data_IF_322791118147
#
_entry.id   IF_322791118147
#
_cell.length_a   1.000
_cell.length_b   1.000
_cell.length_c   1.000
_cell.angle_alpha   90.00
_cell.angle_beta   90.00
_cell.angle_gamma   90.00
#
_symmetry.space_group_name_H-M   'P 1'
#
loop_
_entity.id
_entity.type
_entity.pdbx_description
1 polymer ?
#
# COMPACT_ATOMS: atom_id res chain seq x y z
N UNK A 1 57.10 46.60 -1.47
CA UNK A 1 56.44 47.85 -1.38
C UNK A 1 57.03 48.45 -3.04
N UNK A 2 56.10 48.26 -3.89
CA UNK A 2 56.55 49.16 -5.08
C UNK A 2 54.98 49.33 -5.75
N UNK A 3 54.57 50.62 -6.43
CA UNK A 3 53.15 51.18 -6.50
C UNK A 3 53.26 51.19 -7.90
N UNK A 4 52.41 50.26 -9.02
CA UNK A 4 51.69 50.99 -9.67
C UNK A 4 49.84 51.54 -9.82
N UNK A 5 49.77 52.60 -10.34
CA UNK A 5 48.82 52.97 -10.36
C UNK A 5 48.17 52.91 -12.03
N UNK A 6 47.31 52.67 -12.32
CA UNK A 6 46.39 52.40 -13.47
C UNK A 6 44.92 52.66 -12.95
N UNK A 7 44.07 53.72 -13.44
CA UNK A 7 44.00 54.63 -14.58
C UNK A 7 42.44 54.42 -14.48
N UNK A 8 41.66 55.25 -13.86
CA UNK A 8 40.43 55.44 -14.06
C UNK A 8 39.58 56.03 -15.32
N UNK A 9 38.99 55.67 -16.23
CA UNK A 9 37.92 56.23 -16.97
C UNK A 9 36.56 55.62 -16.26
N UNK A 10 35.91 56.59 -16.09
CA UNK A 10 34.44 56.84 -16.20
C UNK A 10 33.47 57.52 -17.48
N UNK A 11 32.67 56.20 -17.51
CA UNK A 11 32.04 56.98 -18.57
C UNK A 11 30.09 56.29 -18.01
N UNK A 12 29.84 57.45 -17.55
CA UNK A 12 27.98 57.96 -17.15
C UNK A 12 27.81 58.44 -18.15
N UNK A 13 26.36 56.91 -17.99
CA UNK A 13 25.43 58.14 -19.29
C UNK A 13 24.42 56.83 -18.51
N UNK A 14 23.29 57.79 -18.08
CA UNK A 14 22.39 57.56 -17.24
C UNK A 14 20.69 57.66 -18.46
N UNK A 15 19.43 57.08 -17.90
CA UNK A 15 18.98 56.04 -18.53
C UNK A 15 17.98 56.20 -18.99
N UNK A 16 17.02 55.56 -19.73
CA UNK A 16 15.45 55.51 -19.90
C UNK A 16 15.09 54.03 -20.20
N UNK A 17 14.09 53.42 -19.41
CA UNK A 17 12.82 52.70 -19.97
C UNK A 17 12.91 52.27 -21.14
N UNK A 18 12.52 51.31 -21.78
CA UNK A 18 11.27 50.30 -22.10
C UNK A 18 11.18 48.64 -21.81
N UNK A 19 10.41 48.36 -20.73
CA UNK A 19 10.03 46.74 -21.23
C UNK A 19 9.31 46.07 -22.37
N UNK A 20 10.17 44.93 -22.65
CA UNK A 20 9.15 44.31 -23.39
C UNK A 20 10.23 42.74 -22.78
N UNK A 21 9.62 41.88 -21.81
CA UNK A 21 8.29 41.25 -22.35
C UNK A 21 8.28 40.02 -23.19
N UNK A 22 9.82 39.49 -22.48
CA UNK A 22 10.02 37.75 -23.30
C UNK A 22 9.57 37.11 -22.48
N UNK A 23 8.65 37.18 -21.97
CA UNK A 23 8.05 35.94 -21.12
C UNK A 23 8.73 34.41 -21.97
N UNK A 24 9.38 34.28 -21.30
CA UNK A 24 9.76 32.65 -21.60
C UNK A 24 8.50 31.71 -20.57
N UNK A 25 7.66 31.37 -20.88
CA UNK A 25 6.75 30.61 -21.19
C UNK A 25 7.91 29.18 -20.69
N UNK A 26 7.84 28.76 -19.23
CA UNK A 26 8.64 28.13 -19.08
C UNK A 26 7.44 26.64 -18.94
N UNK A 27 7.35 26.33 -20.10
CA UNK A 27 5.56 25.68 -19.98
C UNK A 27 5.51 24.68 -18.93
N UNK A 28 4.61 24.47 -17.86
CA UNK A 28 4.68 23.86 -16.73
C UNK A 28 5.11 22.61 -17.09
N UNK A 29 5.90 22.04 -16.57
CA UNK A 29 6.20 20.38 -16.82
C UNK A 29 5.63 20.11 -15.61
N UNK A 30 4.08 19.96 -15.47
CA UNK A 30 3.39 19.46 -14.67
C UNK A 30 3.19 18.11 -15.65
N UNK A 31 4.28 17.27 -16.00
CA UNK A 31 4.87 16.12 -16.16
C UNK A 31 3.59 15.61 -16.22
N UNK A 32 2.49 14.81 -16.75
CA UNK A 32 1.14 14.10 -17.00
C UNK A 32 2.06 12.94 -15.86
N UNK A 33 2.17 12.55 -14.52
CA UNK A 33 2.83 11.34 -13.93
C UNK A 33 1.81 10.28 -14.37
N UNK A 34 2.01 9.57 -15.68
CA UNK A 34 1.58 8.43 -15.78
C UNK A 34 1.06 7.37 -14.75
N UNK A 35 -0.08 6.37 -14.72
CA UNK A 35 -0.60 5.55 -14.13
C UNK A 35 0.08 4.64 -13.35
N UNK A 36 1.12 4.23 -14.37
CA UNK A 36 2.03 3.08 -14.16
C UNK A 36 3.07 3.98 -12.64
N UNK A 37 3.33 4.87 -13.13
CA UNK A 37 4.51 5.75 -12.06
C UNK A 37 3.64 5.72 -10.86
N UNK A 38 2.89 6.16 -10.50
CA UNK A 38 1.96 6.26 -9.17
C UNK A 38 1.39 4.76 -8.21
N UNK A 39 1.44 3.51 -9.20
CA UNK A 39 1.11 2.42 -8.80
C UNK A 39 2.71 1.84 -8.66
N UNK A 40 3.57 2.17 -9.01
CA UNK A 40 5.28 1.74 -8.55
C UNK A 40 5.76 2.98 -7.32
N UNK A 41 5.51 3.67 -7.39
CA UNK A 41 5.34 4.56 -6.24
C UNK A 41 4.81 4.99 -5.32
N UNK A 42 3.52 4.00 -5.43
CA UNK A 42 2.40 3.81 -4.47
C UNK A 42 2.98 2.58 -3.74
N UNK A 43 2.94 1.94 -4.35
CA UNK A 43 3.60 0.15 -4.30
C UNK A 43 5.03 0.14 -2.95
N UNK A 44 5.99 1.19 -3.68
CA UNK A 44 7.27 2.10 -2.81
C UNK A 44 6.99 2.26 -1.70
N UNK A 45 5.93 3.63 -1.44
CA UNK A 45 5.20 4.04 -0.30
C UNK A 45 4.61 3.05 1.10
N UNK A 46 4.14 1.97 0.11
CA UNK A 46 3.73 0.99 0.93
C UNK A 46 4.82 0.15 1.63
N UNK A 47 5.26 -0.49 0.85
CA UNK A 47 6.58 -1.52 1.11
C UNK A 47 7.66 -0.90 2.03
N UNK A 48 8.00 0.66 1.87
CA UNK A 48 8.57 0.65 2.83
C UNK A 48 8.55 1.38 3.96
N UNK A 49 6.66 1.33 4.44
CA UNK A 49 5.95 1.75 5.12
C UNK A 49 6.53 1.19 6.99
N UNK A 50 6.35 1.68 7.90
CA UNK A 50 7.43 1.41 9.14
C UNK A 50 8.61 1.31 9.26
N UNK A 51 9.25 1.61 8.04
CA UNK A 51 10.53 1.93 8.33
C UNK A 51 11.22 3.45 9.09
N UNK A 52 12.09 3.26 9.11
CA UNK A 52 12.72 4.79 9.48
C UNK A 52 12.42 5.68 8.07
N UNK A 53 12.27 6.75 8.77
CA UNK A 53 12.21 7.74 7.58
C UNK A 53 13.27 7.94 6.80
N UNK A 54 14.59 7.93 6.91
CA UNK A 54 15.89 8.53 6.40
C UNK A 54 15.83 6.68 5.25
N UNK A 55 15.61 5.70 6.09
CA UNK A 55 16.03 4.53 4.80
C UNK A 55 14.72 4.37 3.73
N UNK A 56 13.55 4.98 4.25
CA UNK A 56 12.04 4.92 3.13
C UNK A 56 12.26 6.16 2.40
N UNK A 57 12.88 7.13 2.55
CA UNK A 57 13.29 9.05 2.21
C UNK A 57 14.17 7.96 0.23
N UNK A 58 15.29 7.11 0.66
CA UNK A 58 16.47 7.05 0.41
C UNK A 58 15.81 6.03 -0.82
N UNK A 59 15.22 4.57 -0.64
CA UNK A 59 14.42 3.90 -1.52
C UNK A 59 13.98 4.66 -2.05
N UNK A 60 12.55 5.59 -1.94
CA UNK A 60 11.76 6.29 -2.61
C UNK A 60 12.50 6.98 -3.91
N UNK A 61 13.32 7.61 -2.84
CA UNK A 61 14.18 8.14 -4.49
C UNK A 61 14.62 7.62 -5.68
N UNK A 62 15.11 6.48 -4.75
CA UNK A 62 15.96 5.31 -5.80
C UNK A 62 15.16 4.71 -6.82
N UNK A 63 13.62 4.62 -6.77
CA UNK A 63 12.69 4.31 -7.45
C UNK A 63 12.55 5.53 -8.14
N UNK A 64 11.95 6.84 -7.82
CA UNK A 64 11.51 7.59 -8.35
C UNK A 64 12.44 8.12 -9.27
N UNK A 65 14.12 8.01 -9.52
CA UNK A 65 15.31 7.75 -10.29
C UNK A 65 14.91 6.75 -11.69
N UNK A 66 14.88 5.53 -11.04
CA UNK A 66 14.76 4.29 -11.94
C UNK A 66 13.28 4.73 -12.93
N UNK A 67 12.16 4.96 -12.46
CA UNK A 67 10.94 5.29 -13.40
C UNK A 67 11.38 6.36 -13.78
N UNK A 68 12.24 7.27 -13.36
CA UNK A 68 12.30 8.66 -14.45
C UNK A 68 13.53 8.26 -15.61
N UNK A 69 14.32 7.51 -15.32
CA UNK A 69 15.13 7.19 -16.31
C UNK A 69 14.60 5.59 -17.51
N UNK A 70 13.83 4.84 -16.71
CA UNK A 70 12.89 4.36 -17.89
C UNK A 70 12.13 4.62 -18.85
N UNK A 71 11.72 6.28 -17.97
CA UNK A 71 10.51 7.02 -19.38
C UNK A 71 11.29 7.58 -20.25
N UNK A 72 12.71 7.81 -19.79
CA UNK A 72 13.63 8.84 -20.66
C UNK A 72 14.54 8.18 -21.96
N UNK A 73 14.41 6.17 -21.56
CA UNK A 73 14.72 5.56 -22.15
C UNK A 73 13.79 5.50 -23.16
N UNK A 74 12.52 5.31 -22.73
CA UNK A 74 10.95 5.07 -23.63
C UNK A 74 10.82 5.88 -24.76
N UNK A 75 11.27 6.86 -24.75
CA UNK A 75 11.20 7.91 -25.70
C UNK A 75 9.63 8.98 -25.99
N UNK A 76 8.75 8.05 -24.42
CA UNK A 76 7.42 9.05 -24.48
C UNK A 76 6.80 8.37 -24.81
N UNK A 77 5.46 8.12 -23.40
CA UNK A 77 4.37 7.75 -23.02
C UNK A 77 3.56 6.62 -23.14
N UNK A 78 3.54 5.93 -24.28
CA UNK A 78 2.68 4.22 -25.06
C UNK A 78 3.43 3.43 -24.46
N UNK A 79 4.82 3.20 -25.04
CA UNK A 79 5.41 1.93 -24.38
C UNK A 79 6.47 1.85 -23.36
N UNK A 80 6.47 2.98 -22.15
CA UNK A 80 7.00 2.85 -21.19
C UNK A 80 6.59 2.14 -19.85
N UNK A 81 5.03 1.82 -20.40
CA UNK A 81 4.05 2.06 -18.90
C UNK A 81 4.33 0.35 -18.91
N UNK A 82 4.22 -0.26 -19.88
CA UNK A 82 4.01 -1.93 -19.58
C UNK A 82 5.66 -2.57 -19.26
N UNK A 83 6.42 -1.95 -19.36
CA UNK A 83 7.93 -2.05 -19.49
C UNK A 83 8.45 -1.62 -17.83
N UNK A 84 7.78 -0.93 -17.25
CA UNK A 84 7.64 -0.41 -15.87
C UNK A 84 7.32 -1.35 -15.02
N UNK A 85 5.68 -1.37 -15.32
CA UNK A 85 5.44 -2.15 -14.44
C UNK A 85 5.46 -3.74 -14.64
N UNK A 86 5.71 -4.42 -15.71
CA UNK A 86 6.77 -5.70 -16.13
C UNK A 86 8.46 -5.65 -15.50
N UNK A 87 8.34 -4.58 -14.92
CA UNK A 87 9.80 -4.52 -13.70
C UNK A 87 9.48 -4.41 -12.70
N UNK A 88 8.34 -3.87 -11.79
CA UNK A 88 8.10 -3.77 -11.00
C UNK A 88 7.43 -5.09 -10.06
N UNK A 89 6.84 -5.57 -10.75
CA UNK A 89 5.82 -6.98 -10.48
C UNK A 89 6.82 -8.24 -10.61
N UNK A 90 8.32 -8.05 -11.27
CA UNK A 90 9.40 -8.80 -10.83
C UNK A 90 10.13 -8.64 -9.77
N UNK A 91 10.14 -7.06 -9.51
CA UNK A 91 10.68 -6.46 -8.12
C UNK A 91 10.53 -7.08 -6.94
N UNK A 92 9.05 -7.02 -7.08
CA UNK A 92 7.95 -7.39 -5.68
C UNK A 92 8.55 -8.27 -4.71
N UNK A 93 9.13 -9.70 -5.37
CA UNK A 93 9.90 -10.62 -4.36
C UNK A 93 11.00 -10.27 -3.43
N UNK A 94 11.66 -9.17 -4.26
CA UNK A 94 13.14 -8.66 -4.10
C UNK A 94 12.92 -7.96 -2.93
N UNK A 95 11.71 -6.52 -3.28
CA UNK A 95 11.56 -5.51 -2.64
C UNK A 95 11.25 -6.34 -0.77
N UNK A 96 10.23 -7.17 -1.13
CA UNK A 96 9.33 -7.86 0.15
C UNK A 96 10.81 -8.62 0.62
N UNK A 97 12.02 -9.27 0.43
CA UNK A 97 12.63 -9.67 0.87
C UNK A 97 13.66 -8.87 1.55
N UNK A 98 13.83 -7.70 1.07
CA UNK A 98 14.92 -6.72 1.52
C UNK A 98 14.49 -6.32 2.67
N UNK A 99 12.63 -5.58 2.57
CA UNK A 99 12.11 -5.18 3.86
C UNK A 99 12.37 -6.08 4.79
N UNK A 100 11.98 -7.13 4.36
CA UNK A 100 11.94 -8.40 5.97
C UNK A 100 13.68 -8.52 6.57
N UNK A 101 14.61 -8.18 5.92
CA UNK A 101 15.65 -8.31 6.08
C UNK A 101 16.18 -6.89 7.13
N UNK A 102 15.34 -5.85 6.61
CA UNK A 102 16.01 -4.71 7.00
C UNK A 102 15.51 -4.66 8.23
N UNK A 103 13.88 -5.24 8.49
CA UNK A 103 13.14 -5.40 9.89
C UNK A 103 14.09 -6.45 11.04
N UNK A 104 14.12 -7.32 10.24
CA UNK A 104 15.08 -8.24 10.98
C UNK A 104 16.18 -7.50 11.55
N UNK A 105 17.30 -7.10 10.94
CA UNK A 105 18.19 -5.94 11.04
C UNK A 105 17.83 -4.74 12.43
N UNK A 106 16.81 -4.63 12.34
CA UNK A 106 16.27 -3.40 12.98
C UNK A 106 15.21 -3.98 14.60
N UNK A 107 14.93 -5.13 14.62
CA UNK A 107 14.66 -5.95 15.68
C UNK A 107 15.69 -6.21 16.88
N UNK A 108 17.06 -6.61 15.98
CA UNK A 108 18.36 -6.82 16.80
C UNK A 108 19.08 -5.75 17.22
N UNK A 109 18.36 -4.55 16.71
CA UNK A 109 18.92 -3.20 17.75
C UNK A 109 17.66 -2.85 18.74
N UNK A 110 16.55 -3.27 18.99
CA UNK A 110 15.87 -2.57 19.36
C UNK A 110 15.99 -3.12 20.77
N UNK A 111 15.99 -1.82 21.86
CA UNK A 111 15.97 -2.39 23.44
C UNK A 111 15.02 -3.33 23.98
N UNK A 112 15.56 -4.31 24.77
CA UNK A 112 14.52 -5.05 25.31
C UNK A 112 13.30 -4.84 25.87
N UNK A 113 12.33 -4.98 25.62
CA UNK A 113 11.02 -4.36 26.29
C UNK A 113 10.17 -3.48 25.46
N UNK A 114 10.69 -3.30 24.13
CA UNK A 114 9.76 -2.50 23.23
C UNK A 114 9.29 -3.47 22.09
N UNK A 115 7.75 -4.08 22.41
CA UNK A 115 6.81 -4.63 21.80
C UNK A 115 6.51 -4.95 20.59
N UNK A 116 6.59 -5.32 19.46
CA UNK A 116 7.70 -5.53 18.55
C UNK A 116 7.33 -4.79 17.44
N UNK A 117 8.44 -4.13 16.72
CA UNK A 117 8.16 -3.45 15.32
C UNK A 117 8.10 -4.34 14.79
N UNK A 118 8.08 -5.96 14.46
CA UNK A 118 7.80 -7.08 13.36
C UNK A 118 6.61 -7.27 13.36
N UNK A 119 5.67 -6.69 14.44
CA UNK A 119 3.90 -6.85 14.45
C UNK A 119 3.33 -6.28 13.25
N UNK A 120 3.22 -4.99 13.10
CA UNK A 120 3.29 -4.48 11.98
C UNK A 120 3.66 -4.77 10.35
N UNK A 121 4.69 -5.06 10.34
CA UNK A 121 5.34 -5.82 8.99
C UNK A 121 4.93 -7.00 8.83
N UNK A 122 4.51 -7.87 9.63
CA UNK A 122 3.99 -9.25 9.45
C UNK A 122 2.46 -8.87 9.37
N UNK A 123 1.82 -8.06 9.54
CA UNK A 123 0.63 -7.50 9.23
C UNK A 123 0.50 -7.28 7.53
N UNK A 124 1.41 -6.74 7.54
CA UNK A 124 1.69 -5.79 5.93
C UNK A 124 1.92 -7.47 4.88
N UNK A 125 2.99 -8.35 5.47
CA UNK A 125 3.33 -9.42 4.76
C UNK A 125 1.97 -10.19 4.69
N UNK A 126 1.88 -10.87 5.60
CA UNK A 126 0.04 -11.65 5.43
C UNK A 126 -0.59 -11.03 4.85
N UNK A 127 -1.10 -9.55 4.34
CA UNK A 127 -1.83 -8.97 3.39
C UNK A 127 -1.25 -8.77 2.15
N UNK A 128 -0.05 -8.86 1.63
CA UNK A 128 0.32 -9.15 0.57
C UNK A 128 0.02 -10.65 0.15
N UNK A 129 0.70 -11.55 1.15
CA UNK A 129 0.20 -13.06 0.97
C UNK A 129 -0.95 -13.70 0.52
N UNK A 130 -1.94 -12.92 1.37
CA UNK A 130 -3.42 -13.01 1.07
C UNK A 130 -3.52 -12.87 -0.28
N UNK A 131 -3.58 -11.32 -0.56
CA UNK A 131 -3.61 -10.73 -1.53
C UNK A 131 -3.16 -11.26 -2.89
N UNK A 132 -1.90 -12.13 -3.11
CA UNK A 132 -1.35 -12.99 -3.91
C UNK A 132 -1.91 -14.01 -4.09
N UNK A 133 -2.64 -14.71 -3.65
CA UNK A 133 -3.34 -15.83 -3.25
C UNK A 133 -5.04 -15.58 -4.06
N UNK A 134 -5.00 -14.54 -3.57
CA UNK A 134 -6.32 -14.37 -3.99
C UNK A 134 -6.26 -13.91 -5.33
N UNK A 135 -5.37 -13.48 -5.99
CA UNK A 135 -5.04 -12.87 -7.42
C UNK A 135 -4.99 -14.50 -8.29
N UNK A 136 -3.72 -15.49 -7.49
CA UNK A 136 -3.88 -16.91 -8.11
C UNK A 136 -5.25 -17.62 -8.23
N UNK A 137 -5.90 -17.52 -7.16
CA UNK A 137 -7.17 -18.09 -7.11
C UNK A 137 -8.27 -17.25 -8.83
N UNK A 138 -8.05 -15.97 -8.89
CA UNK A 138 -9.05 -15.51 -9.57
C UNK A 138 -8.30 -15.92 -11.45
N UNK A 139 -7.08 -15.93 -11.07
CA UNK A 139 -6.56 -16.35 -12.45
C UNK A 139 -6.81 -17.79 -12.91
N UNK A 140 -6.51 -18.42 -11.59
CA UNK A 140 -6.47 -19.91 -12.26
C UNK A 140 -8.21 -20.18 -12.12
N UNK A 141 -9.15 -19.48 -11.58
CA UNK A 141 -10.21 -20.10 -11.77
C UNK A 141 -10.51 -19.49 -13.39
N UNK A 142 -10.70 -17.93 -13.65
CA UNK A 142 -11.04 -17.57 -15.09
C UNK A 142 -10.06 -18.42 -15.94
N UNK A 143 -8.97 -18.82 -15.97
CA UNK A 143 -8.11 -19.63 -17.27
C UNK A 143 -8.97 -20.99 -17.21
N UNK A 144 -9.68 -21.60 -16.17
CA UNK A 144 -10.26 -22.83 -16.14
C UNK A 144 -11.62 -22.48 -16.97
N UNK A 145 -11.95 -21.54 -16.74
CA UNK A 145 -13.53 -21.01 -17.71
C UNK A 145 -13.79 -20.39 -18.93
N UNK A 146 -12.31 -20.49 -19.07
CA UNK A 146 -11.95 -19.44 -20.54
C UNK A 146 -11.98 -20.80 -21.57
N UNK A 147 -10.74 -21.92 -21.06
CA UNK A 147 -10.55 -23.21 -21.53
C UNK A 147 -11.56 -24.40 -21.60
N UNK A 148 -13.01 -23.93 -21.15
CA UNK A 148 -14.44 -24.76 -20.65
C UNK A 148 -13.95 -25.40 -19.64
N UNK A 149 -13.10 -25.92 -19.63
CA UNK A 149 -12.81 -27.23 -18.04
C UNK A 149 -13.71 -26.91 -17.64
N UNK A 150 -13.78 -26.08 -17.01
CA UNK A 150 -15.08 -25.66 -15.85
C UNK A 150 -16.79 -25.31 -15.96
N UNK A 151 -17.43 -25.98 -15.95
CA UNK A 151 -18.56 -25.99 -16.68
C UNK A 151 -19.32 -25.88 -15.01
N UNK A 152 -19.61 -24.60 -13.84
CA UNK A 152 -20.83 -24.93 -12.94
C UNK A 152 -20.39 -24.33 -11.71
N UNK A 153 -19.15 -23.47 -11.61
CA UNK A 153 -18.62 -23.31 -9.98
C UNK A 153 -18.45 -21.78 -10.66
N UNK A 154 -19.34 -21.19 -10.76
CA UNK A 154 -19.86 -19.60 -10.72
C UNK A 154 -19.30 -19.18 -9.05
N UNK A 155 -20.52 -19.77 -8.06
CA UNK A 155 -20.22 -19.86 -6.90
C UNK A 155 -18.84 -19.19 -5.94
N UNK A 156 -18.12 -19.69 -6.63
CA UNK A 156 -16.29 -20.31 -6.26
C UNK A 156 -15.67 -18.63 -7.07
N UNK A 157 -16.23 -18.55 -8.29
CA UNK A 157 -15.70 -17.39 -8.90
C UNK A 157 -16.01 -16.15 -7.89
N UNK A 158 -17.31 -15.90 -8.07
CA UNK A 158 -17.83 -15.40 -7.36
C UNK A 158 -17.55 -15.08 -5.75
N UNK A 159 -16.82 -15.75 -4.99
CA UNK A 159 -16.45 -15.96 -3.69
C UNK A 159 -14.75 -15.45 -3.31
N UNK A 160 -14.28 -15.79 -4.76
CA UNK A 160 -12.68 -15.60 -5.07
C UNK A 160 -12.31 -13.90 -5.16
N UNK A 161 -13.64 -13.31 -5.73
CA UNK A 161 -13.80 -11.72 -6.17
C UNK A 161 -13.87 -11.17 -5.61
N UNK A 162 -15.23 -11.25 -4.59
CA UNK A 162 -15.73 -10.93 -3.33
C UNK A 162 -14.38 -10.84 -2.29
N UNK A 163 -14.15 -11.98 -1.98
CA UNK A 163 -12.81 -12.18 -1.15
C UNK A 163 -11.67 -11.47 -1.59
N UNK A 164 -11.36 -11.23 -2.88
CA UNK A 164 -10.06 -10.21 -3.48
C UNK A 164 -10.25 -8.64 -3.28
N UNK A 165 -11.50 -8.25 -3.43
CA UNK A 165 -12.56 -7.43 -3.27
C UNK A 165 -12.26 -6.65 -1.79
N UNK A 166 -12.80 -7.76 -0.85
CA UNK A 166 -12.44 -7.20 0.68
C UNK A 166 -11.17 -7.22 0.74
N UNK A 167 -9.98 -7.77 0.27
CA UNK A 167 -8.90 -8.12 0.83
C UNK A 167 -8.23 -6.86 0.21
N UNK A 168 -8.86 -6.06 -0.80
CA UNK A 168 -8.02 -4.70 -1.38
C UNK A 168 -8.72 -3.62 -0.46
N UNK A 169 -9.62 -3.70 -0.43
CA UNK A 169 -10.36 -2.66 0.97
C UNK A 169 -9.85 -2.93 2.30
N UNK A 170 -9.39 -4.27 2.70
CA UNK A 170 -9.01 -3.70 3.94
C UNK A 170 -7.62 -3.82 3.89
N UNK A 171 -6.74 -3.40 2.60
CA UNK A 171 -5.64 -3.04 2.63
C UNK A 171 -5.41 -1.55 2.33
N UNK A 172 -6.34 -1.28 1.83
CA UNK A 172 -6.09 -0.03 1.54
C UNK A 172 -6.85 0.99 2.89
N UNK A 173 -8.00 0.31 4.01
CA UNK A 173 -8.21 0.60 5.24
C UNK A 173 -7.14 0.89 5.88
N UNK A 174 -5.78 -0.55 6.21
CA UNK A 174 -4.54 -0.64 6.54
C UNK A 174 -3.60 0.50 6.74
N UNK A 175 -4.09 1.44 5.58
CA UNK A 175 -2.52 2.71 5.24
C UNK A 175 -3.33 3.96 5.51
N UNK A 176 -4.87 4.28 6.14
CA UNK A 176 -5.32 4.95 6.41
C UNK A 176 -4.99 4.73 8.29
N UNK A 177 -4.42 5.48 9.10
CA UNK A 177 -3.29 5.34 10.52
C UNK A 177 -4.85 5.01 11.37
N UNK A 178 -6.28 6.10 11.45
CA UNK A 178 -7.35 6.03 12.01
C UNK A 178 -8.35 4.73 12.36
N UNK A 179 -7.71 4.02 10.65
CA UNK A 179 -9.12 3.18 10.30
C UNK A 179 -8.54 1.66 10.25
N UNK A 180 -6.87 1.40 10.57
CA UNK A 180 -6.18 0.51 10.67
C UNK A 180 -6.81 -0.60 11.01
N UNK A 181 -7.32 -0.63 12.54
CA UNK A 181 -8.04 -1.21 12.89
C UNK A 181 -9.53 -1.81 12.29
N UNK A 182 -9.74 -1.17 11.00
CA UNK A 182 -10.90 -1.66 10.69
C UNK A 182 -11.01 -2.26 9.31
N UNK A 183 -9.63 -1.74 9.11
CA UNK A 183 -9.03 -2.34 8.04
C UNK A 183 -8.66 -3.79 8.16
N UNK A 184 -7.95 -4.20 9.50
CA UNK A 184 -7.15 -5.75 10.01
C UNK A 184 -8.75 -6.53 9.92
N UNK A 185 -10.02 -6.24 10.44
CA UNK A 185 -11.05 -6.54 10.37
C UNK A 185 -12.15 -6.87 8.74
N UNK A 186 -11.56 -6.11 8.21
CA UNK A 186 -11.94 -6.32 6.33
C UNK A 186 -10.99 -7.54 5.70
N UNK A 187 -9.53 -7.63 6.29
CA UNK A 187 -8.82 -8.73 6.14
C UNK A 187 -9.22 -9.78 7.13
N UNK A 188 -9.94 -10.07 8.25
CA UNK A 188 -9.97 -11.15 8.49
C UNK A 188 -11.52 -11.64 8.01
N UNK A 189 -12.12 -11.37 7.41
CA UNK A 189 -13.54 -11.48 6.23
C UNK A 189 -12.92 -12.31 5.50
N UNK A 190 -11.95 -11.35 4.67
CA UNK A 190 -11.25 -11.67 3.34
C UNK A 190 -11.00 -13.28 3.17
N UNK A 191 -9.74 -12.80 4.68
CA UNK A 191 -9.04 -14.41 4.98
C UNK A 191 -9.47 -15.59 5.02
N UNK A 192 -11.07 -15.67 5.61
CA UNK A 192 -11.51 -16.80 5.77
C UNK A 192 -11.79 -16.74 4.21
N UNK A 193 -12.73 -15.84 3.69
CA UNK A 193 -13.29 -16.24 2.20
C UNK A 193 -11.92 -17.11 1.19
N UNK A 194 -11.14 -16.15 1.01
CA UNK A 194 -10.12 -16.53 0.37
C UNK A 194 -9.49 -18.33 0.53
N UNK A 195 -9.21 -17.97 1.81
CA UNK A 195 -8.21 -19.48 2.24
C UNK A 195 -9.84 -20.75 1.92
N UNK A 196 -10.99 -20.22 2.42
CA UNK A 196 -11.79 -21.52 2.68
C UNK A 196 -12.18 -21.56 1.42
N UNK A 197 -13.08 -20.75 0.24
CA UNK A 197 -13.28 -21.07 -0.51
C UNK A 197 -12.45 -21.28 -2.15
N UNK A 198 -11.11 -20.22 -1.83
CA UNK A 198 -10.09 -20.18 -2.34
C UNK A 198 -9.59 -21.80 -2.85
N UNK A 199 -9.37 -22.33 -1.69
CA UNK A 199 -9.27 -23.60 -1.66
C UNK A 199 -9.51 -24.86 -2.51
N UNK A 200 -11.14 -24.27 -2.03
CA UNK A 200 -12.04 -25.40 -3.12
C UNK A 200 -11.94 -25.05 -4.49
N UNK A 201 -12.05 -23.80 -4.81
CA UNK A 201 -11.84 -23.47 -6.48
C UNK A 201 -10.46 -23.96 -7.00
N UNK A 202 -8.82 -24.15 -5.73
CA UNK A 202 -7.94 -24.61 -6.49
C UNK A 202 -8.09 -26.29 -6.75
N UNK A 203 -8.95 -26.85 -5.84
CA UNK A 203 -8.92 -28.51 -5.84
C UNK A 203 -9.83 -28.48 -7.13
N UNK A 204 -10.29 -27.75 -7.46
CA UNK A 204 -11.64 -28.04 -8.99
C UNK A 204 -10.59 -28.07 -9.96
N UNK A 205 -9.43 -26.77 -9.78
CA UNK A 205 -9.22 -26.30 -11.35
C UNK A 205 -7.68 -27.39 -11.41
N UNK A 206 -7.28 -27.55 -10.33
CA UNK A 206 -5.85 -28.65 -10.12
C UNK A 206 -6.08 -29.86 -9.67
N UNK A 207 -5.60 -30.80 -10.73
CA UNK A 207 -5.22 -32.21 -10.68
C UNK A 207 -4.43 -33.10 -10.09
N UNK A 208 -3.58 -32.30 -9.83
CA UNK A 208 -2.42 -32.40 -8.35
C UNK A 208 -3.08 -32.14 -6.75
N UNK A 209 -3.61 -30.83 -6.72
CA UNK A 209 -4.36 -30.50 -5.47
C UNK A 209 -5.37 -31.47 -5.22
N UNK A 210 -6.29 -31.83 -6.49
CA UNK A 210 -7.51 -32.69 -6.51
C UNK A 210 -7.23 -34.51 -5.95
N UNK A 211 -6.18 -34.80 -6.57
CA UNK A 211 -5.43 -36.33 -6.41
C UNK A 211 -4.90 -36.06 -4.79
N UNK A 212 -4.19 -34.86 -4.35
CA UNK A 212 -3.71 -34.95 -2.46
C UNK A 212 -5.09 -34.90 -2.32
N UNK A 213 -5.85 -34.08 -1.89
CA UNK A 213 -7.19 -33.99 -1.26
C UNK A 213 -8.29 -35.38 -1.15
N UNK A 214 -7.81 -36.36 -2.95
CA UNK A 214 -8.94 -37.22 -2.05
C UNK A 214 -7.97 -38.66 -1.61
N UNK A 215 -6.49 -38.52 -1.74
CA UNK A 215 -5.63 -39.41 -0.75
C UNK A 215 -5.62 -38.87 0.52
N UNK A 216 -5.80 -37.81 0.89
CA UNK A 216 -6.22 -37.42 2.40
C UNK A 216 -6.77 -36.36 3.07
N UNK A 217 -7.84 -36.66 2.27
CA UNK A 217 -9.39 -35.98 2.84
C UNK A 217 -9.62 -35.78 4.50
N UNK A 218 -9.35 -36.26 5.42
CA UNK A 218 -9.62 -35.69 6.33
C UNK A 218 -8.57 -34.94 7.03
N UNK A 219 -7.12 -35.30 7.06
CA UNK A 219 -5.80 -34.65 7.20
C UNK A 219 -6.12 -32.55 6.18
N UNK A 220 -6.18 -33.22 4.52
CA UNK A 220 -6.36 -31.94 4.11
C UNK A 220 -7.74 -31.18 4.22
N UNK A 221 -8.75 -31.63 4.74
CA UNK A 221 -10.04 -30.50 5.38
C UNK A 221 -9.42 -29.98 6.46
N UNK A 222 -8.53 -30.42 7.19
CA UNK A 222 -8.38 -29.50 8.94
C UNK A 222 -6.95 -28.97 8.59
N UNK A 223 -6.19 -29.21 7.94
CA UNK A 223 -5.38 -28.50 7.55
C UNK A 223 -5.79 -26.79 6.64
N UNK A 224 -6.88 -27.06 6.14
CA UNK A 224 -7.36 -25.81 5.42
C UNK A 224 -8.54 -25.52 6.64
N UNK A 225 -9.07 -25.52 7.58
CA UNK A 225 -9.75 -25.11 8.61
C UNK A 225 -8.90 -24.33 9.75
N UNK A 226 -7.68 -25.04 10.09
CA UNK A 226 -6.59 -24.38 11.02
C UNK A 226 -6.02 -23.63 10.20
N UNK A 227 -5.75 -24.05 9.00
CA UNK A 227 -5.68 -22.41 7.64
C UNK A 227 -6.37 -21.06 8.19
N UNK A 228 -7.13 -21.16 7.77
CA UNK A 228 -8.60 -20.02 7.66
C UNK A 228 -8.86 -19.88 9.34
N UNK A 229 -9.01 -20.15 10.09
CA UNK A 229 -9.21 -19.70 11.45
C UNK A 229 -7.73 -19.28 11.80
N UNK A 230 -6.49 -19.81 11.55
CA UNK A 230 -5.12 -19.11 11.63
C UNK A 230 -4.92 -17.65 11.10
N UNK A 231 -5.99 -17.82 9.85
CA UNK A 231 -5.68 -16.38 9.33
C UNK A 231 -7.14 -15.12 9.77
N UNK A 232 -7.62 -15.68 10.45
CA UNK A 232 -8.93 -15.00 10.63
C UNK A 232 -8.54 -14.65 12.08
N UNK A 233 -8.04 -15.05 13.36
CA UNK A 233 -7.31 -15.25 14.34
C UNK A 233 -6.11 -14.25 14.43
N UNK A 234 -5.40 -14.01 13.41
CA UNK A 234 -4.13 -13.25 12.68
C UNK A 234 -4.99 -11.63 12.77
N UNK A 235 -5.70 -11.64 11.67
CA UNK A 235 -5.81 -10.55 11.89
C UNK A 235 -6.90 -10.06 12.18
N UNK A 236 -7.31 -10.72 13.30
CA UNK A 236 -8.30 -10.46 14.39
C UNK A 236 -7.67 -9.51 15.41
N UNK A 237 -6.57 -10.55 15.99
CA UNK A 237 -5.29 -9.78 17.11
C UNK A 237 -4.67 -8.92 16.50
N UNK A 238 -4.11 -8.12 14.96
CA UNK A 238 -4.13 -7.23 14.68
C UNK A 238 -5.32 -5.98 14.42
N UNK A 239 -5.52 -6.74 14.05
CA UNK A 239 -7.69 -5.43 14.56
C UNK A 239 -7.64 -4.72 16.09
N UNK A 240 -7.29 -5.71 16.82
CA UNK A 240 -7.61 -5.76 18.84
C UNK A 240 -6.16 -4.71 19.07
N UNK A 241 -4.96 -5.21 18.39
CA UNK A 241 -3.82 -4.30 18.76
C UNK A 241 -3.49 -2.62 17.85
N UNK A 242 -4.68 -2.40 16.71
CA UNK A 242 -4.37 -1.45 16.18
C UNK A 242 -5.92 -0.43 17.07
N UNK A 243 -6.52 -1.14 18.21
CA UNK A 243 -7.87 -0.33 18.20
C UNK A 243 -7.32 0.64 19.16
N UNK A 244 -8.13 1.97 18.67
CA UNK A 244 -7.65 3.36 19.49
C UNK A 244 -8.45 3.04 20.95
N UNK A 245 -7.08 3.65 21.88
CA UNK A 245 -7.42 3.44 23.16
C UNK A 245 -8.70 4.06 23.13
N UNK A 246 -9.18 3.91 24.27
CA UNK A 246 -10.78 4.03 24.56
C UNK A 246 -10.81 5.66 25.13
N UNK A 247 -9.56 6.18 25.50
CA UNK A 247 -9.18 7.85 26.21
C UNK A 247 -9.53 8.41 24.94
N UNK A 248 -8.87 7.97 23.56
CA UNK A 248 -9.06 9.08 22.73
C UNK A 248 -10.39 8.85 21.72
N UNK A 249 -11.13 7.84 21.75
CA UNK A 249 -12.26 7.69 21.36
C UNK A 249 -13.23 8.36 21.70
N UNK A 250 -13.24 8.40 23.24
CA UNK A 250 -14.03 10.02 24.63
C UNK A 250 -13.81 11.15 24.21
N UNK A 251 -11.92 11.61 23.83
CA UNK A 251 -11.96 12.64 24.04
C UNK A 251 -12.28 13.41 22.32
N UNK A 252 -12.14 12.34 21.47
CA UNK A 252 -12.39 12.82 20.16
C UNK A 252 -14.45 13.16 19.87
N UNK A 253 -14.72 13.16 21.36
CA UNK A 253 -16.78 13.59 21.17
C UNK A 253 -16.47 14.93 21.81
N UNK A 254 -16.99 15.51 20.47
CA UNK A 254 -16.64 17.19 20.57
C UNK A 254 -17.71 17.50 21.59
N UNK A 255 -17.23 18.90 22.82
CA UNK A 255 -18.01 19.03 24.05
C UNK A 255 -19.41 19.55 23.56
N UNK A 256 -20.21 19.26 22.78
CA UNK A 256 -21.79 19.27 22.53
C UNK A 256 -22.66 18.85 22.87
N UNK A 257 -22.89 19.14 24.13
CA UNK A 257 -23.76 19.27 24.85
C UNK A 257 -23.91 19.74 25.97
N UNK A 258 -23.13 20.28 27.15
CA UNK A 258 -23.62 21.14 28.27
C UNK A 258 -23.11 22.62 28.32
N UNK A 259 -23.09 23.45 27.36
CA UNK A 259 -23.54 24.56 27.67
C UNK A 259 -25.07 24.94 26.87
N UNK A 260 -25.45 24.35 28.20
CA UNK A 260 -26.92 25.08 28.90
C UNK A 260 -26.68 26.55 28.36
N UNK A 261 -27.59 27.32 27.87
CA UNK A 261 -27.59 28.44 28.05
C UNK A 261 -27.91 29.24 29.20
N UNK A 262 -27.07 29.69 29.74
CA UNK A 262 -27.00 29.87 31.15
C UNK A 262 -28.46 31.00 30.98
N UNK A 263 -29.61 30.90 31.26
CA UNK A 263 -30.83 31.65 31.09
C UNK A 263 -30.40 32.47 32.35
N UNK A 264 -30.60 33.59 32.18
CA UNK A 264 -30.74 35.02 32.74
C UNK A 264 -31.79 34.61 33.43
N UNK A 265 -31.94 34.84 34.74
CA UNK A 265 -33.74 35.01 35.34
C UNK A 265 -34.29 36.04 35.02
N UNK A 266 -33.67 37.12 34.13
CA UNK A 266 -34.81 38.00 33.54
C UNK A 266 -35.08 37.56 32.04
N UNK A 267 -34.65 36.09 31.26
CA UNK A 267 -35.62 35.94 30.32
C UNK A 267 -35.47 36.55 29.14
N UNK A 268 -33.89 37.38 28.65
CA UNK A 268 -34.24 37.99 27.34
C UNK A 268 -32.76 37.09 26.48
N UNK A 269 -33.35 36.43 25.33
CA UNK A 269 -32.19 35.65 24.56
C UNK A 269 -31.75 36.65 23.88
N UNK A 270 -30.43 36.79 24.03
CA UNK A 270 -29.43 37.82 22.97
C UNK A 270 -28.99 36.91 21.90
#
# INVERSE_FOLDING_TARGET
MTVERVGVVIEEREPAASAQGGDRDVPGSDRAMHRSDRAVLAWGRWYTRDLPDDVAADRLAELESDVFEERAAAGGAQGAGRSIVGRAIRGVPADLAWRVARLRGLSLTAPKGTFPLMLPALAHVATAMLLAWGVLIVVRVGAGMLDGSWAGAWDLVAAGLVGLGLALIGSALTLVPEARWLGALWLAVASYVLLRFGMYALIATSTTLSAFYNSALIEAILINRVLSAAGVLFFVSMAAWWLPSAKALWAARPERVHRSPVIDPEGTIA
#
